data_IF_742699608840
#
_entry.id   IF_742699608840
#
_cell.length_a   1.000
_cell.length_b   1.000
_cell.length_c   1.000
_cell.angle_alpha   90.00
_cell.angle_beta   90.00
_cell.angle_gamma   90.00
#
_symmetry.space_group_name_H-M   'P 1'
#
loop_
_entity.id
_entity.type
_entity.pdbx_description
1 polymer ?
#
# COMPACT_ATOMS: atom_id res chain seq x y z
N UNK A 1 30.60 -3.61 -88.20
CA UNK A 1 30.50 -2.08 -88.23
C UNK A 1 29.87 -1.84 -87.33
N UNK A 2 29.55 -1.10 -86.32
CA UNK A 2 28.91 -0.35 -85.21
C UNK A 2 27.52 -1.27 -84.56
N UNK A 3 27.41 -1.19 -83.36
CA UNK A 3 27.98 -0.95 -81.66
C UNK A 3 27.03 -0.99 -81.01
N UNK A 4 27.77 -1.39 -79.68
CA UNK A 4 27.70 -1.54 -78.50
C UNK A 4 26.52 -0.76 -78.14
N UNK A 5 25.83 -2.04 -77.57
CA UNK A 5 24.85 -1.48 -75.93
C UNK A 5 25.13 -2.27 -74.92
N UNK A 6 25.67 -1.89 -74.07
CA UNK A 6 26.06 -1.58 -72.38
C UNK A 6 24.79 -2.43 -71.23
N UNK A 7 24.99 -3.57 -70.89
CA UNK A 7 23.87 -3.60 -70.11
C UNK A 7 24.94 -4.44 -68.51
N UNK A 8 24.52 -2.75 -67.80
CA UNK A 8 25.07 -2.67 -66.33
C UNK A 8 24.76 -3.47 -65.30
N UNK A 9 25.51 -4.48 -64.77
CA UNK A 9 25.20 -4.82 -63.74
C UNK A 9 24.45 -3.61 -62.39
N UNK A 10 23.69 -4.78 -61.86
CA UNK A 10 23.15 -3.88 -60.55
C UNK A 10 22.97 -4.89 -59.85
N UNK A 11 24.18 -5.33 -58.63
CA UNK A 11 23.78 -5.89 -57.76
C UNK A 11 23.11 -5.10 -56.78
N UNK A 12 22.37 -5.37 -56.24
CA UNK A 12 22.29 -4.65 -54.66
C UNK A 12 22.00 -5.64 -53.74
N UNK A 13 23.53 -5.35 -53.22
CA UNK A 13 24.09 -5.67 -51.95
C UNK A 13 23.31 -5.11 -51.03
N UNK A 14 22.24 -5.83 -50.42
CA UNK A 14 21.58 -5.21 -48.81
C UNK A 14 22.10 -5.47 -47.48
N UNK A 15 23.28 -4.73 -47.46
CA UNK A 15 23.89 -4.74 -46.06
C UNK A 15 22.39 -4.75 -44.90
N UNK A 16 22.10 -5.77 -44.73
CA UNK A 16 21.59 -5.83 -42.91
C UNK A 16 22.11 -5.39 -41.88
N UNK A 17 22.16 -3.76 -41.87
CA UNK A 17 22.62 -3.80 -40.61
C UNK A 17 21.61 -4.16 -39.50
N UNK A 18 22.25 -5.01 -38.54
CA UNK A 18 21.46 -5.59 -37.39
C UNK A 18 21.85 -4.25 -36.74
N UNK A 19 20.65 -3.59 -35.78
CA UNK A 19 20.68 -2.57 -34.89
C UNK A 19 21.31 -3.91 -33.81
N UNK A 20 22.75 -3.43 -33.63
CA UNK A 20 23.32 -4.54 -32.03
C UNK A 20 22.76 -3.09 -31.59
N UNK A 21 21.58 -3.49 -31.14
CA UNK A 21 20.87 -3.26 -29.38
C UNK A 21 21.95 -4.00 -28.57
N UNK A 22 22.36 -2.96 -28.07
CA UNK A 22 23.97 -2.88 -26.72
C UNK A 22 22.49 -2.24 -25.75
N UNK A 23 22.62 -3.74 -25.57
CA UNK A 23 22.01 -4.72 -24.00
C UNK A 23 23.26 -3.78 -23.53
N UNK A 24 22.61 -2.81 -22.81
CA UNK A 24 24.10 -2.25 -21.71
C UNK A 24 23.74 -3.06 -20.71
N UNK A 25 24.45 -3.87 -20.55
CA UNK A 25 24.76 -4.91 -18.97
C UNK A 25 24.49 -4.04 -17.65
N UNK A 26 23.73 -3.19 -17.38
CA UNK A 26 23.99 -2.30 -16.59
C UNK A 26 24.39 -2.99 -15.43
N UNK A 27 25.93 -2.24 -14.97
CA UNK A 27 26.77 -2.85 -14.25
C UNK A 27 26.04 -3.14 -12.65
N UNK A 28 25.72 -4.38 -11.93
CA UNK A 28 24.64 -4.74 -11.39
C UNK A 28 25.30 -3.77 -9.84
N UNK A 29 24.26 -2.77 -9.61
CA UNK A 29 24.81 -2.12 -8.65
C UNK A 29 24.36 -2.79 -7.14
N UNK A 30 25.40 -2.16 -6.59
CA UNK A 30 25.41 -2.87 -5.19
C UNK A 30 24.46 -2.92 -4.61
N UNK A 31 23.97 -1.48 -4.20
CA UNK A 31 22.71 -0.88 -3.76
C UNK A 31 21.67 -1.70 -4.06
N UNK A 32 21.30 -2.00 -5.41
CA UNK A 32 19.91 -2.98 -5.89
C UNK A 32 20.20 -4.23 -5.49
N UNK A 33 21.39 -5.13 -5.61
CA UNK A 33 21.92 -6.04 -5.31
C UNK A 33 21.66 -6.31 -3.55
N UNK A 34 22.30 -5.25 -2.37
CA UNK A 34 22.05 -5.66 -1.34
C UNK A 34 19.96 -5.53 -1.16
N UNK A 35 19.23 -4.47 -1.76
CA UNK A 35 18.02 -4.35 -1.62
C UNK A 35 17.09 -5.63 -2.11
N UNK A 36 17.92 -6.30 -3.10
CA UNK A 36 17.53 -7.83 -3.68
C UNK A 36 17.63 -8.72 -2.75
N UNK A 37 18.93 -8.75 -1.84
CA UNK A 37 18.54 -9.78 -0.61
C UNK A 37 18.08 -8.99 0.09
N UNK A 38 17.91 -8.04 0.80
CA UNK A 38 16.80 -7.67 1.26
C UNK A 38 15.63 -8.11 1.12
N UNK A 39 14.82 -7.53 0.23
CA UNK A 39 13.55 -8.19 -0.46
C UNK A 39 13.66 -10.06 -0.47
N UNK A 40 14.60 -10.47 -1.14
CA UNK A 40 14.31 -12.00 -0.95
C UNK A 40 14.49 -12.67 0.08
N UNK A 41 15.23 -12.40 1.51
CA UNK A 41 15.05 -12.33 2.58
C UNK A 41 13.75 -12.51 3.32
N UNK A 42 13.29 -11.17 3.04
CA UNK A 42 11.42 -11.08 3.38
C UNK A 42 10.71 -11.75 3.05
N UNK A 43 10.98 -12.40 1.47
CA UNK A 43 9.79 -12.79 0.69
C UNK A 43 9.87 -14.34 1.33
N UNK A 44 11.34 -14.78 1.90
CA UNK A 44 11.57 -15.78 2.34
C UNK A 44 11.37 -15.91 3.74
N UNK A 45 11.51 -15.23 4.62
CA UNK A 45 11.10 -15.70 5.98
C UNK A 45 10.06 -14.55 7.29
N UNK A 46 9.84 -13.79 6.03
CA UNK A 46 8.77 -13.05 6.93
C UNK A 46 7.09 -13.43 6.52
N UNK A 47 7.17 -13.90 5.39
CA UNK A 47 5.94 -14.84 5.51
C UNK A 47 4.88 -15.43 6.32
N UNK A 48 3.58 -15.06 6.46
CA UNK A 48 3.05 -15.66 7.33
C UNK A 48 2.59 -17.60 6.85
N UNK A 49 3.13 -18.11 7.53
CA UNK A 49 3.59 -19.50 7.54
C UNK A 49 3.03 -19.98 8.99
N UNK A 50 3.00 -19.33 10.19
CA UNK A 50 2.78 -20.07 11.74
C UNK A 50 1.42 -20.62 11.75
N UNK A 51 0.81 -19.43 11.82
CA UNK A 51 -1.14 -20.49 12.28
C UNK A 51 -1.28 -21.67 10.80
N UNK A 52 -2.85 -21.60 11.61
CA UNK A 52 -3.45 -22.99 10.23
C UNK A 52 -3.66 -21.89 9.00
N UNK A 53 -3.85 -21.25 8.95
CA UNK A 53 -3.94 -20.42 7.31
C UNK A 53 -2.28 -20.10 7.07
N UNK A 54 -2.14 -20.48 5.77
CA UNK A 54 -0.51 -20.03 5.57
C UNK A 54 -1.14 -18.76 4.35
N UNK A 55 -1.03 -17.57 4.45
CA UNK A 55 -1.75 -16.16 4.29
C UNK A 55 -0.37 -15.39 3.27
N UNK A 56 -1.27 -15.04 2.23
CA UNK A 56 0.28 -13.87 1.31
C UNK A 56 0.66 -12.74 2.03
N UNK A 57 -0.08 -13.11 3.31
CA UNK A 57 0.75 -11.80 4.41
C UNK A 57 2.01 -11.49 4.55
N UNK A 58 2.51 -10.78 5.54
CA UNK A 58 4.17 -10.48 6.02
C UNK A 58 3.63 -10.49 7.56
N UNK A 59 4.72 -11.14 8.54
CA UNK A 59 4.96 -10.48 9.70
C UNK A 59 6.03 -9.14 9.55
N UNK A 60 5.45 -8.44 11.05
CA UNK A 60 6.00 -6.93 10.92
C UNK A 60 7.36 -6.91 11.10
N UNK A 61 7.97 -8.10 11.70
CA UNK A 61 9.64 -7.57 11.72
C UNK A 61 10.12 -9.65 11.47
N UNK A 62 11.21 -9.73 11.34
CA UNK A 62 12.20 -11.30 11.49
C UNK A 62 13.49 -10.36 12.19
N UNK A 63 14.02 -11.28 13.58
CA UNK A 63 15.00 -11.16 14.23
C UNK A 63 16.09 -11.84 13.16
N UNK A 64 17.24 -10.89 13.18
CA UNK A 64 18.12 -11.11 11.81
C UNK A 64 18.98 -12.60 11.85
N UNK A 65 19.07 -13.05 12.92
CA UNK A 65 20.13 -14.35 13.89
C UNK A 65 19.06 -15.35 13.48
N UNK A 66 17.94 -15.53 14.02
CA UNK A 66 16.93 -16.80 14.08
C UNK A 66 16.01 -16.84 12.79
N UNK A 67 16.17 -15.80 11.72
CA UNK A 67 15.03 -16.05 11.09
C UNK A 67 13.32 -15.95 11.58
N UNK A 68 13.03 -15.97 12.94
CA UNK A 68 11.86 -15.88 13.49
C UNK A 68 11.09 -14.60 13.78
N UNK A 69 10.07 -14.40 13.88
CA UNK A 69 9.17 -13.04 14.14
C UNK A 69 9.25 -12.61 15.66
N UNK A 70 9.21 -11.46 15.89
CA UNK A 70 8.94 -11.54 17.13
C UNK A 70 7.38 -11.51 17.87
N UNK A 71 7.42 -11.91 19.50
CA UNK A 71 6.53 -12.51 20.18
C UNK A 71 5.74 -11.08 20.40
N UNK A 72 4.37 -10.95 20.55
CA UNK A 72 3.85 -9.73 21.29
C UNK A 72 2.65 -10.33 22.05
N UNK A 73 3.21 -10.10 23.92
CA UNK A 73 2.57 -10.67 25.04
C UNK A 73 1.35 -9.63 25.51
N UNK A 74 0.03 -9.81 25.34
CA UNK A 74 -0.75 -9.33 25.79
C UNK A 74 -1.71 -10.39 26.57
N UNK A 75 -2.34 -9.91 28.25
CA UNK A 75 -3.09 -10.57 28.69
C UNK A 75 -3.36 -12.02 28.70
N UNK A 76 -2.09 -12.86 28.69
CA UNK A 76 -1.95 -14.23 28.54
C UNK A 76 -2.19 -14.50 26.81
N UNK A 77 -2.51 -14.15 26.04
CA UNK A 77 -1.72 -14.28 24.50
C UNK A 77 -0.88 -14.13 24.38
N UNK A 78 -0.27 -14.88 23.41
CA UNK A 78 0.79 -14.79 22.44
C UNK A 78 0.54 -14.29 20.92
N UNK A 79 1.06 -13.04 20.74
CA UNK A 79 0.60 -12.89 18.97
C UNK A 79 2.03 -12.55 18.21
N UNK A 80 1.95 -12.94 16.65
CA UNK A 80 2.71 -12.92 15.67
C UNK A 80 2.02 -11.91 15.40
N UNK A 81 2.36 -10.76 14.57
CA UNK A 81 1.89 -9.20 14.21
C UNK A 81 2.28 -9.25 12.82
N UNK A 82 0.79 -9.13 11.46
CA UNK A 82 1.20 -9.12 10.45
C UNK A 82 0.02 -7.44 10.90
N UNK A 83 0.71 -6.40 10.78
CA UNK A 83 0.04 -5.23 10.55
C UNK A 83 0.33 -4.44 9.43
N UNK A 84 -0.49 -4.57 8.58
CA UNK A 84 -0.34 -3.76 7.10
C UNK A 84 -0.13 -2.08 7.11
N UNK A 85 -0.41 -1.93 7.94
CA UNK A 85 -0.50 -0.20 8.40
C UNK A 85 1.03 0.47 8.61
N UNK A 86 1.88 -0.96 8.89
CA UNK A 86 2.74 -0.70 8.92
C UNK A 86 4.35 -1.40 8.03
N UNK A 87 3.59 -1.72 7.20
CA UNK A 87 4.44 -2.74 5.90
C UNK A 87 4.79 -1.85 4.82
N UNK A 88 4.32 -0.19 4.42
CA UNK A 88 3.42 0.55 3.72
C UNK A 88 4.93 0.69 2.92
N UNK A 89 6.36 0.94 3.31
CA UNK A 89 7.60 1.06 2.85
C UNK A 89 7.95 -0.38 2.27
N UNK A 90 7.53 -1.12 2.77
CA UNK A 90 8.17 -2.52 2.44
C UNK A 90 7.49 -2.61 1.07
N UNK A 91 6.01 -2.52 0.87
CA UNK A 91 5.12 -2.37 -0.71
C UNK A 91 6.03 -1.25 -1.22
N UNK A 92 6.43 -0.53 -0.87
CA UNK A 92 6.77 0.35 -1.84
C UNK A 92 8.37 -0.15 -2.18
N UNK A 93 9.10 -0.56 -1.63
CA UNK A 93 10.35 -1.06 -1.99
C UNK A 93 10.41 -2.56 -2.88
N UNK A 94 8.86 -2.99 -2.17
CA UNK A 94 9.02 -4.34 -3.28
C UNK A 94 8.09 -3.57 -4.48
N UNK A 95 7.27 -2.94 -4.73
CA UNK A 95 6.91 -2.68 -6.21
C UNK A 95 8.18 -1.91 -7.18
N UNK A 96 8.81 -0.51 -6.37
CA UNK A 96 9.96 -0.70 -6.89
C UNK A 96 11.51 -1.28 -7.50
N UNK A 97 11.22 -2.13 -6.80
CA UNK A 97 12.29 -3.11 -6.97
C UNK A 97 11.99 -3.85 -8.53
N UNK A 98 10.34 -4.32 -8.41
CA UNK A 98 10.00 -4.99 -9.55
C UNK A 98 9.98 -3.78 -10.78
N UNK A 99 9.76 -2.64 -10.93
CA UNK A 99 9.91 -1.53 -11.66
C UNK A 99 11.68 -1.11 -12.34
N UNK A 100 12.62 -1.50 -11.67
CA UNK A 100 14.28 -1.03 -12.02
C UNK A 100 14.31 -2.57 -12.27
N UNK A 101 14.12 -4.01 -11.77
CA UNK A 101 14.80 -5.09 -12.06
C UNK A 101 13.92 -5.80 -13.08
N UNK A 102 13.11 -5.54 -13.71
CA UNK A 102 11.79 -6.39 -14.24
C UNK A 102 11.81 -7.93 -13.51
N UNK A 103 11.91 -8.35 -12.58
CA UNK A 103 11.84 -9.15 -12.06
C UNK A 103 9.70 -8.80 -11.37
N UNK A 104 8.81 -9.87 -11.09
CA UNK A 104 7.52 -9.44 -11.00
C UNK A 104 7.60 -9.91 -9.60
N UNK A 105 8.05 -10.79 -9.31
CA UNK A 105 8.25 -11.31 -7.71
C UNK A 105 7.59 -10.29 -6.45
N UNK A 106 8.19 -9.69 -6.99
CA UNK A 106 8.31 -8.32 -5.69
C UNK A 106 7.30 -7.83 -5.42
N UNK A 107 6.53 -7.21 -6.67
CA UNK A 107 5.25 -6.18 -6.94
C UNK A 107 4.30 -7.42 -6.67
N UNK A 108 4.18 -9.19 -6.85
CA UNK A 108 3.29 -9.88 -7.29
C UNK A 108 2.93 -9.99 -5.61
N UNK A 109 4.10 -9.63 -4.56
CA UNK A 109 4.41 -10.51 -2.85
C UNK A 109 3.09 -9.41 -2.68
N UNK A 110 3.66 -7.95 -2.56
CA UNK A 110 2.84 -7.05 -2.21
C UNK A 110 1.73 -6.64 -2.44
N UNK A 111 1.09 -7.28 -4.35
CA UNK A 111 -0.16 -7.17 -4.44
C UNK A 111 -0.75 -8.12 -3.94
N UNK A 112 -0.64 -9.34 -3.64
CA UNK A 112 -1.05 -10.90 -3.14
C UNK A 112 -1.47 -10.34 -1.57
N UNK A 113 -0.68 -9.77 -0.79
CA UNK A 113 -0.89 -9.39 0.60
C UNK A 113 -1.97 -8.25 0.74
N UNK A 114 -1.66 -6.92 -0.18
CA UNK A 114 -2.90 -6.03 0.07
C UNK A 114 -4.11 -7.11 -0.59
N UNK A 115 -4.38 -7.92 -1.48
CA UNK A 115 -5.53 -8.19 -1.88
C UNK A 115 -6.39 -9.03 -1.02
N UNK A 116 -5.29 -9.85 -0.07
CA UNK A 116 -6.09 -10.87 0.87
C UNK A 116 -6.35 -10.00 1.97
N UNK A 117 -5.69 -8.51 2.30
CA UNK A 117 -6.39 -7.74 3.15
C UNK A 117 -7.69 -6.95 2.62
N UNK A 118 -8.18 -6.58 1.58
CA UNK A 118 -8.75 -6.19 1.18
C UNK A 118 -10.25 -7.48 1.28
N UNK A 119 -9.81 -8.72 0.66
CA UNK A 119 -10.73 -9.69 1.32
C UNK A 119 -10.89 -10.09 2.78
N UNK A 120 -10.16 -10.15 3.44
CA UNK A 120 -10.57 -10.76 4.78
C UNK A 120 -10.06 -9.83 5.89
N UNK A 121 -9.61 -8.68 6.00
CA UNK A 121 -9.12 -8.06 7.01
C UNK A 121 -9.70 -6.34 6.49
N UNK A 122 -10.91 -6.59 6.77
CA UNK A 122 -12.12 -5.53 6.86
C UNK A 122 -12.97 -5.34 7.73
N UNK A 123 -13.56 -4.09 8.15
CA UNK A 123 -14.42 -4.19 9.11
C UNK A 123 -15.99 -4.03 8.17
N UNK A 124 -16.84 -4.34 8.43
CA UNK A 124 -18.29 -4.33 8.26
C UNK A 124 -18.43 -2.57 7.61
N UNK A 125 -18.00 -1.88 7.96
CA UNK A 125 -17.97 -0.25 7.44
C UNK A 125 -16.97 0.07 6.85
N UNK A 126 -16.07 -0.62 6.27
CA UNK A 126 -15.04 -0.83 4.96
C UNK A 126 -13.21 -0.31 5.41
N UNK A 127 -13.43 -0.18 6.95
CA UNK A 127 -12.21 -0.06 7.26
C UNK A 127 -11.39 -1.12 7.32
N UNK A 128 -9.71 -1.00 7.16
CA UNK A 128 -9.30 -2.30 7.03
C UNK A 128 -8.40 -2.61 8.61
N UNK A 129 -8.74 -3.57 9.30
CA UNK A 129 -8.38 -4.26 10.30
C UNK A 129 -6.38 -3.78 10.78
N UNK A 130 -6.04 -2.61 10.61
CA UNK A 130 -4.92 -2.58 11.03
C UNK A 130 -4.40 -0.98 11.67
N UNK A 131 -3.35 -0.73 12.17
CA UNK A 131 -3.41 0.80 12.58
C UNK A 131 -2.74 0.51 13.74
N UNK A 132 -2.83 1.60 14.66
CA UNK A 132 -2.40 1.52 16.22
C UNK A 132 -2.77 0.90 17.21
N UNK A 133 -4.66 0.34 17.00
CA UNK A 133 -5.00 -0.78 17.53
C UNK A 133 -5.72 -2.18 17.29
N UNK A 134 -5.21 -2.62 16.06
CA UNK A 134 -6.08 -3.63 15.25
C UNK A 134 -4.75 -4.30 14.88
N UNK A 135 -4.56 -5.30 15.05
CA UNK A 135 -3.74 -5.98 13.52
C UNK A 135 -3.78 -7.79 13.61
N UNK A 136 -3.58 -7.86 12.69
CA UNK A 136 -3.81 -9.49 11.98
C UNK A 136 -2.77 -10.12 13.35
N UNK A 137 -3.24 -11.21 13.69
CA UNK A 137 -2.52 -12.58 14.31
C UNK A 137 -2.02 -13.48 13.57
N UNK A 138 -0.60 -13.69 12.98
CA UNK A 138 -0.78 -15.06 12.03
C UNK A 138 -0.35 -16.37 12.69
N UNK A 139 -0.05 -16.09 14.51
CA UNK A 139 -0.42 -17.55 14.85
C UNK A 139 -1.27 -18.23 15.12
N UNK A 140 -2.49 -16.99 15.81
CA UNK A 140 -3.92 -17.41 15.85
C UNK A 140 -4.91 -17.59 14.07
N UNK A 141 -4.65 -17.06 13.63
CA UNK A 141 -5.45 -16.60 12.54
C UNK A 141 -6.50 -15.69 12.64
N UNK A 142 -6.44 -14.46 13.70
CA UNK A 142 -7.97 -13.76 14.49
C UNK A 142 -7.29 -12.67 14.31
N UNK A 143 -8.15 -11.62 14.47
CA UNK A 143 -7.88 -9.86 14.91
C UNK A 143 -7.03 -10.08 16.13
N UNK A 144 -5.75 -9.37 16.51
CA UNK A 144 -5.28 -8.71 17.54
C UNK A 144 -6.19 -7.91 17.85
N UNK A 145 -6.55 -7.15 19.31
CA UNK A 145 -6.89 -5.71 18.92
C UNK A 145 -6.73 -5.43 20.58
N UNK A 146 -6.19 -3.90 20.74
CA UNK A 146 -6.25 -3.23 22.10
C UNK A 146 -8.22 -2.92 22.26
N UNK A 147 -7.89 -2.38 21.23
CA UNK A 147 -9.91 -1.62 21.08
C UNK A 147 -10.58 -1.60 19.16
N UNK A 148 -11.80 -1.78 19.34
CA UNK A 148 -12.27 -1.92 18.09
C UNK A 148 -12.25 -0.22 17.65
N UNK A 149 -11.06 0.29 17.26
CA UNK A 149 -10.93 1.69 16.81
C UNK A 149 -9.85 1.49 16.16
N UNK A 150 -9.83 2.09 14.61
CA UNK A 150 -9.31 2.10 13.30
C UNK A 150 -8.32 3.15 14.20
N UNK A 151 -7.31 3.27 13.63
CA UNK A 151 -6.31 4.30 13.91
C UNK A 151 -5.01 4.75 13.04
N UNK A 152 -4.65 5.79 12.33
CA UNK A 152 -3.32 5.83 11.67
C UNK A 152 -2.67 7.48 12.00
N UNK A 153 -1.63 7.29 12.34
CA UNK A 153 -0.72 8.66 12.80
C UNK A 153 0.72 8.65 11.77
N UNK A 154 1.03 9.61 10.77
CA UNK A 154 1.47 9.65 9.63
C UNK A 154 1.86 8.03 9.32
N UNK A 155 1.18 7.75 9.20
CA UNK A 155 1.31 6.47 7.92
C UNK A 155 1.64 6.67 6.66
N UNK A 156 1.06 7.65 6.21
CA UNK A 156 0.62 7.63 5.00
C UNK A 156 0.92 6.59 3.77
N UNK A 157 -0.30 5.65 3.54
CA UNK A 157 -0.33 4.13 2.62
C UNK A 157 0.01 4.68 1.39
N UNK A 158 0.37 3.04 0.95
CA UNK A 158 0.77 3.38 -0.44
C UNK A 158 -0.65 2.83 -1.43
N UNK A 159 -1.23 4.43 -1.41
CA UNK A 159 -2.94 4.23 -2.37
C UNK A 159 -2.71 3.87 -3.60
N UNK A 160 -1.55 4.04 -4.14
CA UNK A 160 -1.52 3.91 -5.51
C UNK A 160 -1.23 2.43 -6.18
N UNK A 161 -0.46 1.93 -5.16
CA UNK A 161 -0.30 0.28 -4.99
C UNK A 161 -1.46 -0.60 -4.99
N UNK A 162 -2.59 0.60 -3.91
CA UNK A 162 -3.99 -0.48 -3.11
C UNK A 162 -5.11 -0.23 -4.57
N UNK A 163 -5.36 1.06 -5.08
CA UNK A 163 -5.68 1.73 -6.60
C UNK A 163 -5.57 0.53 -7.96
N UNK A 164 -4.36 0.51 -7.89
CA UNK A 164 -3.97 -0.98 -8.87
C UNK A 164 -4.09 -1.89 -8.51
N UNK A 165 -4.22 -2.57 -6.96
CA UNK A 165 -4.82 -4.08 -6.75
C UNK A 165 -6.10 -4.02 -6.90
N UNK A 166 -7.23 -2.88 -6.49
CA UNK A 166 -8.78 -2.98 -6.19
C UNK A 166 -8.89 -1.45 -6.12
N UNK A 167 -9.27 -0.89 -7.20
CA UNK A 167 -9.89 0.86 -7.82
C UNK A 167 -11.16 1.07 -6.00
N UNK A 168 -11.87 -0.47 -6.16
CA UNK A 168 -13.21 0.26 -5.41
C UNK A 168 -13.17 -0.19 -4.17
N UNK A 169 -12.50 -1.24 -3.55
CA UNK A 169 -11.67 -1.30 -2.34
C UNK A 169 -10.77 -0.31 -1.65
N UNK A 170 -10.32 0.04 -2.49
CA UNK A 170 -9.38 1.64 -1.84
C UNK A 170 -10.21 2.40 -1.91
N UNK A 171 -11.33 3.01 -3.07
CA UNK A 171 -12.22 3.98 -2.73
C UNK A 171 -13.16 4.18 -1.56
N UNK A 172 -13.92 3.09 -1.25
CA UNK A 172 -13.98 2.24 -0.01
C UNK A 172 -13.13 3.08 1.20
N UNK A 173 -11.80 2.42 1.01
CA UNK A 173 -11.40 2.51 2.19
C UNK A 173 -10.97 3.67 2.70
N UNK A 174 -10.94 4.96 1.82
CA UNK A 174 -10.53 6.37 1.68
C UNK A 174 -11.62 6.84 2.36
N UNK A 175 -12.92 6.26 1.62
CA UNK A 175 -14.00 7.21 2.16
C UNK A 175 -14.73 6.69 3.24
N UNK A 176 -14.10 5.62 4.05
CA UNK A 176 -14.59 4.89 4.81
C UNK A 176 -14.17 5.58 5.88
N UNK A 177 -12.53 6.49 5.95
CA UNK A 177 -11.79 6.07 7.00
C UNK A 177 -11.85 7.81 6.84
N UNK A 178 -12.23 8.68 6.21
CA UNK A 178 -13.04 9.77 6.40
C UNK A 178 -14.14 10.20 7.30
N UNK A 179 -15.08 9.17 6.68
CA UNK A 179 -16.42 9.34 7.40
C UNK A 179 -16.23 8.68 8.92
N UNK A 180 -15.39 8.05 9.28
CA UNK A 180 -16.00 6.87 11.11
C UNK A 180 -14.62 8.34 11.72
N UNK A 181 -13.84 8.83 10.77
CA UNK A 181 -13.10 9.91 11.98
C UNK A 181 -13.61 11.39 11.95
N UNK A 182 -14.26 11.93 10.76
CA UNK A 182 -14.63 13.17 11.01
C UNK A 182 -16.14 13.21 12.34
N UNK A 183 -16.00 13.99 13.15
CA UNK A 183 -16.68 13.49 14.52
C UNK A 183 -18.19 14.51 13.82
N UNK A 184 -17.79 15.63 13.21
CA UNK A 184 -18.58 16.95 13.02
C UNK A 184 -18.24 17.43 11.70
N UNK A 185 -19.10 17.47 10.85
CA UNK A 185 -18.64 18.11 9.04
C UNK A 185 -18.44 19.39 9.04
N UNK A 186 -19.48 20.28 9.76
CA UNK A 186 -19.65 21.73 10.10
C UNK A 186 -18.64 22.64 9.85
N UNK A 187 -17.86 21.70 11.15
CA UNK A 187 -16.47 22.66 11.65
C UNK A 187 -15.03 21.21 11.09
N UNK A 188 -15.34 20.56 10.54
CA UNK A 188 -14.28 19.49 10.72
C UNK A 188 -13.43 19.05 11.94
N UNK A 189 -14.12 18.77 12.91
CA UNK A 189 -13.95 18.72 14.15
C UNK A 189 -13.83 16.44 13.98
N UNK A 190 -12.30 16.54 14.18
CA UNK A 190 -12.16 15.39 14.13
C UNK A 190 -11.60 14.37 15.10
N UNK A 191 -11.73 12.86 15.33
CA UNK A 191 -10.83 11.82 15.85
C UNK A 191 -10.27 11.22 15.90
N UNK A 192 -8.81 11.11 16.32
CA UNK A 192 -7.83 9.97 16.09
C UNK A 192 -8.31 8.59 15.78
N UNK A 193 -9.16 8.07 16.41
CA UNK A 193 -10.22 7.05 16.34
C UNK A 193 -11.38 7.10 15.85
N UNK A 194 -11.29 6.21 14.47
CA UNK A 194 -12.22 5.90 14.07
C UNK A 194 -13.28 4.72 14.06
N UNK A 195 -14.03 5.20 14.87
CA UNK A 195 -15.11 3.15 14.94
C UNK A 195 -15.56 2.61 13.78
N UNK A 196 -14.73 1.32 14.34
CA UNK A 196 -14.86 0.61 12.66
C UNK A 196 -16.32 -0.42 12.83
N UNK A 197 -17.47 -0.16 14.06
CA UNK A 197 -18.64 -0.91 13.98
C UNK A 197 -19.96 0.20 13.41
N UNK A 198 -19.85 1.47 13.85
CA UNK A 198 -20.64 1.94 13.28
C UNK A 198 -21.07 2.13 11.68
N UNK A 199 -22.52 2.15 12.13
CA UNK A 199 -22.82 3.14 10.57
C UNK A 199 -21.95 4.60 10.06
N UNK A 200 -21.56 4.40 9.22
CA UNK A 200 -20.71 5.57 8.52
C UNK A 200 -22.34 6.75 7.61
N UNK A 201 -21.70 8.58 8.41
CA UNK A 201 -22.18 9.28 8.20
C UNK A 201 -22.35 9.55 6.52
N UNK A 202 -23.02 10.42 5.44
CA UNK A 202 -22.88 10.62 4.26
C UNK A 202 -21.59 11.32 4.30
N UNK A 203 -21.10 11.37 2.95
CA UNK A 203 -19.82 12.02 2.79
C UNK A 203 -20.02 13.39 2.62
N UNK A 204 -18.84 14.22 1.98
CA UNK A 204 -18.49 15.74 1.33
C UNK A 204 -20.34 16.54 1.50
N UNK A 205 -20.65 16.46 2.66
CA UNK A 205 -22.29 17.33 2.77
C UNK A 205 -21.10 18.79 1.92
N UNK A 206 -22.60 19.78 1.66
CA UNK A 206 -22.04 20.72 1.35
C UNK A 206 -21.96 22.45 1.74
N UNK A 207 -22.36 21.88 3.66
CA UNK A 207 -22.25 23.14 4.58
C UNK A 207 -21.28 22.52 5.09
N UNK A 208 -20.11 23.75 4.52
CA UNK A 208 -18.99 24.15 5.84
C UNK A 208 -19.12 25.12 6.58
N UNK A 209 -18.90 25.57 7.53
CA UNK A 209 -19.65 26.55 8.54
C UNK A 209 -18.73 26.62 10.05
N UNK A 210 -17.61 26.97 9.59
CA UNK A 210 -16.58 26.70 10.62
C UNK A 210 -16.63 27.65 12.10
N UNK A 211 -16.61 27.31 13.02
CA UNK A 211 -16.11 28.49 14.21
C UNK A 211 -15.02 28.82 14.64
N UNK A 212 -14.98 30.10 14.81
CA UNK A 212 -13.33 30.40 14.56
C UNK A 212 -12.68 29.70 15.74
N UNK A 213 -11.19 29.91 15.38
CA UNK A 213 -9.91 28.48 15.65
C UNK A 213 -9.51 29.40 16.77
N UNK A 214 -9.05 28.78 17.92
CA UNK A 214 -9.49 27.55 18.58
C UNK A 214 -10.52 27.78 19.01
N UNK A 215 -11.78 26.18 18.78
CA UNK A 215 -12.97 26.33 18.91
C UNK A 215 -13.07 24.90 19.77
N UNK A 216 -13.96 24.82 20.87
CA UNK A 216 -14.23 23.35 22.19
C UNK A 216 -14.70 22.33 21.18
N UNK A 217 -14.05 21.04 21.31
CA UNK A 217 -14.64 19.97 20.57
C UNK A 217 -14.40 18.93 21.74
N UNK A 218 -14.98 17.38 21.08
CA UNK A 218 -14.96 16.13 21.88
C UNK A 218 -13.58 15.42 21.11
N UNK A 219 -13.60 15.80 20.01
CA UNK A 219 -12.48 15.10 18.84
C UNK A 219 -11.10 15.49 19.20
N UNK A 220 -10.39 14.70 19.16
CA UNK A 220 -8.38 14.28 19.30
C UNK A 220 -8.08 14.36 18.15
N UNK A 221 -8.37 16.22 17.91
CA UNK A 221 -7.82 16.31 16.21
C UNK A 221 -6.20 17.16 16.28
N UNK A 222 -5.63 16.00 16.72
CA UNK A 222 -3.90 15.81 16.25
C UNK A 222 -3.33 15.48 15.24
N UNK A 223 -2.49 16.65 14.66
CA UNK A 223 -2.01 16.20 13.50
C UNK A 223 -1.70 15.05 12.58
N UNK A 224 -1.11 14.65 13.57
CA UNK A 224 -0.59 13.04 13.09
C UNK A 224 -1.61 12.10 12.43
N UNK A 225 -3.00 11.89 12.89
CA UNK A 225 -4.34 12.10 12.07
C UNK A 225 -4.62 12.41 10.87
N UNK A 226 -4.63 13.91 11.45
CA UNK A 226 -5.33 14.56 10.61
C UNK A 226 -4.35 14.86 9.36
N UNK A 227 -3.36 14.31 9.04
CA UNK A 227 -2.18 14.01 7.96
C UNK A 227 -1.98 12.70 7.31
N UNK A 228 -2.78 11.76 7.98
CA UNK A 228 -3.28 10.75 7.06
C UNK A 228 -4.38 11.14 6.55
N UNK A 229 -5.76 11.90 7.27
CA UNK A 229 -6.30 12.63 6.37
C UNK A 229 -6.60 13.53 5.41
N UNK A 230 -5.76 14.30 5.51
CA UNK A 230 -6.07 15.20 4.38
C UNK A 230 -4.87 14.65 2.92
N UNK A 231 -4.09 13.38 3.33
CA UNK A 231 -3.59 12.95 2.27
C UNK A 231 -4.30 11.49 1.95
N UNK A 232 -4.93 11.44 2.39
CA UNK A 232 -6.08 10.32 1.75
C UNK A 232 -6.90 10.69 0.94
N UNK A 233 -7.89 12.43 1.27
CA UNK A 233 -8.56 13.23 0.69
C UNK A 233 -7.75 13.22 -0.93
N UNK A 234 -6.44 13.99 -0.78
CA UNK A 234 -5.87 14.46 -2.15
C UNK A 234 -5.75 13.33 -3.05
N UNK A 235 -5.40 11.93 -2.37
CA UNK A 235 -5.00 10.72 -3.31
C UNK A 235 -6.69 10.16 -3.37
N UNK A 236 -7.85 10.24 -3.06
CA UNK A 236 -8.51 10.04 -3.79
C UNK A 236 -9.44 10.78 -4.79
N UNK A 237 -8.64 12.39 -4.54
CA UNK A 237 -9.07 13.27 -5.97
C UNK A 237 -8.60 12.43 -6.72
N UNK A 238 -6.82 12.84 -6.73
CA UNK A 238 -6.13 12.08 -7.62
C UNK A 238 -6.03 10.71 -8.27
N UNK A 239 -6.46 9.86 -7.70
CA UNK A 239 -6.79 8.54 -8.08
C UNK A 239 -8.00 8.10 -8.74
N UNK A 240 -9.33 9.40 -8.40
CA UNK A 240 -10.49 9.15 -9.28
C UNK A 240 -10.89 9.57 -10.00
N UNK A 241 -10.61 10.95 -9.84
CA UNK A 241 -11.00 12.10 -10.64
C UNK A 241 -11.88 12.93 -10.17
N UNK A 242 -12.34 12.53 -8.74
CA UNK A 242 -13.74 12.96 -8.09
C UNK A 242 -13.04 14.09 -7.28
N UNK A 243 -13.26 15.88 -7.32
CA UNK A 243 -12.64 16.76 -7.03
C UNK A 243 -13.37 17.01 -5.14
N UNK A 244 -14.55 16.16 -5.22
CA UNK A 244 -15.39 16.42 -3.75
C UNK A 244 -14.44 16.40 -2.62
N UNK A 245 -13.58 15.22 -2.25
CA UNK A 245 -12.55 15.19 -1.30
C UNK A 245 -11.94 16.54 -0.81
N UNK A 246 -11.50 17.61 -1.94
CA UNK A 246 -10.94 18.67 -1.70
C UNK A 246 -11.68 20.20 -1.73
N UNK A 247 -13.13 20.18 -2.05
CA UNK A 247 -14.06 21.12 -2.18
C UNK A 247 -14.64 21.70 -0.42
#
# INVERSE_FOLDING_TARGET
MKGLMMKIRQLFLISLILPIATVAVAEESKYINAVRTFADNVLKHGKDIYGPKHTPLFVDGINVDTHKPPEWKRKGETWILSNMASQQNLFRTLDALTEITGDPKYRKAATDAIKYAFENLRSPNGLLAWGGHVAYDALGDKLCMESFSHELKSNYPYYELMWRVDPKATKRFLESFWAAHIVNWSNLEMNRHGNMKKDLPGLWPEKYDPEPVFFWGTGLSFLNTGSDLFYAGAMLTHLSGDNQPLV
#
